data_IF_876017848963
#
_entry.id   IF_876017848963
#
_cell.length_a   1.000
_cell.length_b   1.000
_cell.length_c   1.000
_cell.angle_alpha   90.00
_cell.angle_beta   90.00
_cell.angle_gamma   90.00
#
_symmetry.space_group_name_H-M   'P 1'
#
loop_
_entity.id
_entity.type
_entity.pdbx_description
1 polymer ?
#
# COMPACT_ATOMS: atom_id res chain seq x y z
N UNK A 1 2.60 27.24 18.83
CA UNK A 1 4.09 27.45 18.69
C UNK A 1 4.39 26.15 19.82
N UNK A 2 5.19 25.12 19.77
CA UNK A 2 6.28 24.28 20.03
C UNK A 2 6.57 23.22 19.21
N UNK A 3 8.32 23.86 19.10
CA UNK A 3 9.37 23.22 18.33
C UNK A 3 9.93 21.79 19.32
N UNK A 4 9.81 20.83 18.45
CA UNK A 4 10.19 19.92 18.81
C UNK A 4 11.23 19.43 18.32
N UNK A 5 12.63 19.61 18.94
CA UNK A 5 14.02 19.45 18.81
C UNK A 5 14.35 18.13 18.84
N UNK A 6 14.31 17.14 17.68
CA UNK A 6 14.77 16.05 17.20
C UNK A 6 16.37 16.25 17.14
N UNK A 7 17.25 16.05 18.61
CA UNK A 7 18.22 15.53 19.02
C UNK A 7 18.41 14.03 18.92
N UNK A 8 18.48 12.58 18.20
CA UNK A 8 19.08 11.54 18.27
C UNK A 8 20.35 11.39 18.10
N UNK A 9 21.03 11.36 18.91
CA UNK A 9 22.66 10.84 19.17
C UNK A 9 22.30 9.12 18.21
N UNK A 10 23.69 9.02 17.22
CA UNK A 10 23.56 7.39 16.94
C UNK A 10 24.19 6.80 18.20
N UNK A 11 23.48 5.63 18.03
CA UNK A 11 24.30 4.29 19.49
C UNK A 11 25.14 3.65 18.26
N UNK A 12 26.06 3.84 18.75
CA UNK A 12 27.41 2.83 18.19
C UNK A 12 26.49 1.55 18.58
N UNK A 13 26.51 0.58 17.92
CA UNK A 13 26.87 -0.90 18.13
C UNK A 13 27.70 -1.38 16.70
N UNK A 14 29.12 -1.27 17.08
CA UNK A 14 29.68 -2.30 16.36
C UNK A 14 29.07 -3.93 16.51
N UNK A 15 28.55 -4.48 15.22
CA UNK A 15 28.54 -6.01 14.89
C UNK A 15 28.68 -6.30 13.66
N UNK A 16 29.79 -6.89 12.94
CA UNK A 16 30.37 -7.61 12.41
C UNK A 16 28.79 -8.43 12.04
N UNK A 17 28.22 -8.13 10.98
CA UNK A 17 27.93 -9.51 10.74
C UNK A 17 27.83 -9.37 8.77
N UNK A 18 28.50 -10.48 8.36
CA UNK A 18 28.98 -10.54 7.12
C UNK A 18 27.28 -10.57 6.01
N UNK A 19 27.47 -9.36 5.69
CA UNK A 19 26.48 -8.87 4.59
C UNK A 19 27.74 -9.19 3.29
N UNK A 20 26.95 -9.98 2.38
CA UNK A 20 27.96 -10.50 1.51
C UNK A 20 27.73 -9.17 0.45
N UNK A 21 28.13 -7.61 0.59
CA UNK A 21 27.96 -6.98 -0.41
C UNK A 21 28.29 -7.39 -1.75
N UNK A 22 27.59 -7.24 -2.79
CA UNK A 22 27.23 -6.97 -4.03
C UNK A 22 28.17 -6.18 -4.56
N UNK A 23 29.45 -6.53 -4.49
CA UNK A 23 30.56 -5.74 -4.99
C UNK A 23 30.68 -6.55 -6.73
N UNK A 24 30.70 -4.75 -7.55
CA UNK A 24 31.17 -5.24 -9.07
C UNK A 24 30.28 -4.33 -9.96
N UNK A 25 29.09 -3.87 -9.88
CA UNK A 25 28.72 -2.79 -10.09
C UNK A 25 28.67 -0.93 -9.48
N UNK A 26 29.44 -0.07 -9.94
CA UNK A 26 28.79 1.12 -8.75
C UNK A 26 27.00 1.14 -9.14
N UNK A 27 26.95 2.04 -8.01
CA UNK A 27 25.55 2.43 -7.62
C UNK A 27 24.41 2.22 -9.04
N UNK A 28 24.74 2.98 -10.32
CA UNK A 28 24.50 3.52 -11.55
C UNK A 28 24.24 2.40 -12.47
N UNK A 29 22.95 1.58 -12.52
CA UNK A 29 22.58 0.89 -13.61
C UNK A 29 22.59 -0.50 -13.13
N UNK A 30 21.97 -0.65 -11.31
CA UNK A 30 21.40 -2.09 -10.95
C UNK A 30 20.14 -1.76 -11.75
N UNK A 31 19.70 -3.36 -11.36
CA UNK A 31 18.16 -3.67 -12.31
C UNK A 31 17.29 -4.05 -11.04
N UNK A 32 16.28 -3.78 -10.88
CA UNK A 32 15.46 -3.55 -9.68
C UNK A 32 14.10 -4.20 -10.50
N UNK A 33 13.69 -5.45 -9.91
CA UNK A 33 12.37 -6.06 -10.85
C UNK A 33 11.21 -5.65 -9.50
N UNK A 34 10.20 -5.04 -9.67
CA UNK A 34 9.32 -5.11 -8.41
C UNK A 34 7.98 -5.96 -9.00
N UNK A 35 7.41 -6.94 -7.60
CA UNK A 35 6.45 -7.87 -7.98
C UNK A 35 5.72 -7.45 -6.73
N UNK A 36 4.49 -7.47 -7.14
CA UNK A 36 3.63 -7.84 -5.77
C UNK A 36 1.89 -6.91 -5.51
N UNK A 37 2.22 -6.20 -6.17
CA UNK A 37 1.15 -5.13 -6.59
C UNK A 37 -0.06 -5.33 -7.30
N UNK A 38 -1.17 -4.77 -8.24
CA UNK A 38 -1.73 -4.81 -9.07
C UNK A 38 -1.28 -4.08 -10.62
N UNK A 39 -1.56 -3.05 -10.52
CA UNK A 39 -1.16 -2.06 -11.52
C UNK A 39 -0.12 -0.87 -11.66
N UNK A 40 0.64 -0.25 -12.22
CA UNK A 40 1.24 0.48 -12.43
C UNK A 40 1.14 1.22 -13.64
N UNK A 41 1.08 2.44 -14.11
CA UNK A 41 0.50 3.71 -12.63
C UNK A 41 -0.30 3.15 -12.33
N UNK A 42 -1.23 3.67 -11.10
CA UNK A 42 -2.06 3.68 -10.71
C UNK A 42 -2.26 4.00 -8.76
N UNK A 43 -3.24 4.60 -9.01
CA UNK A 43 -3.43 4.79 -7.74
C UNK A 43 -4.56 4.10 -6.41
N UNK A 44 -5.09 3.29 -7.22
CA UNK A 44 -6.07 2.72 -6.66
C UNK A 44 -6.21 1.86 -5.65
N UNK A 45 -5.09 1.46 -5.05
CA UNK A 45 -4.47 1.52 -3.41
C UNK A 45 -3.37 1.65 -2.92
N UNK A 46 -3.22 1.55 -1.44
CA UNK A 46 -1.55 2.46 -0.68
C UNK A 46 -0.52 1.24 -1.25
N UNK A 47 -0.69 0.47 -1.63
CA UNK A 47 0.98 -0.63 -1.77
C UNK A 47 0.67 0.29 -3.84
N UNK A 48 0.10 0.28 -4.81
CA UNK A 48 -0.05 0.75 -5.67
C UNK A 48 0.98 2.27 -5.71
N UNK A 49 0.33 3.08 -4.74
CA UNK A 49 1.21 4.46 -4.74
C UNK A 49 2.37 4.35 -4.07
N UNK A 50 2.56 3.51 -2.93
CA UNK A 50 3.91 3.26 -2.61
C UNK A 50 4.77 2.86 -3.62
N UNK A 51 3.92 1.58 -3.89
CA UNK A 51 5.32 1.59 -5.72
C UNK A 51 5.60 2.18 -6.42
N UNK A 52 4.64 2.96 -7.00
CA UNK A 52 5.18 3.88 -7.77
C UNK A 52 5.77 4.63 -7.89
N UNK A 53 5.66 5.47 -6.25
CA UNK A 53 6.26 6.46 -5.78
C UNK A 53 7.88 5.72 -5.76
N UNK A 54 8.18 4.84 -5.13
CA UNK A 54 9.94 4.23 -5.17
C UNK A 54 10.32 4.04 -6.44
N UNK A 55 9.27 3.29 -7.58
CA UNK A 55 9.98 2.60 -8.47
C UNK A 55 10.05 4.15 -9.62
N UNK A 56 9.26 5.16 -9.40
CA UNK A 56 9.58 6.57 -10.25
C UNK A 56 11.11 7.52 -9.55
N UNK A 57 11.34 7.22 -7.76
CA UNK A 57 12.17 7.76 -6.95
C UNK A 57 13.43 6.63 -7.32
N UNK A 58 13.69 5.59 -7.80
CA UNK A 58 14.76 4.65 -8.21
C UNK A 58 15.05 4.76 -9.30
N UNK A 59 14.09 4.95 -10.93
CA UNK A 59 14.74 5.73 -11.98
C UNK A 59 15.24 7.11 -12.13
N UNK A 60 14.95 8.28 -11.11
CA UNK A 60 15.48 9.40 -10.82
C UNK A 60 17.02 9.29 -10.65
N UNK A 61 17.27 8.04 -9.64
CA UNK A 61 18.29 7.99 -9.11
C UNK A 61 19.45 7.21 -10.11
N UNK A 62 19.06 6.99 -11.43
CA UNK A 62 19.74 6.01 -12.24
C UNK A 62 19.65 4.56 -12.30
N UNK A 63 18.76 3.82 -11.46
CA UNK A 63 18.03 1.96 -11.38
C UNK A 63 17.52 2.12 -12.74
N UNK A 64 17.52 0.90 -13.25
CA UNK A 64 16.86 0.21 -13.90
C UNK A 64 15.63 -0.66 -13.38
N UNK A 65 14.32 0.28 -13.61
CA UNK A 65 13.19 -0.61 -12.71
C UNK A 65 12.26 -1.26 -13.67
N UNK A 66 12.21 -2.28 -13.88
CA UNK A 66 10.55 -3.42 -14.30
C UNK A 66 9.92 -3.23 -13.25
N UNK A 67 8.60 -2.89 -13.44
CA UNK A 67 7.53 -2.99 -12.37
C UNK A 67 6.35 -4.38 -13.12
N UNK A 68 5.74 -5.32 -12.73
CA UNK A 68 5.21 -6.51 -12.39
C UNK A 68 3.75 -6.37 -12.61
N UNK A 69 2.70 -5.98 -13.36
CA UNK A 69 1.13 -5.65 -13.42
C UNK A 69 0.38 -6.88 -13.83
N UNK A 70 -0.88 -7.11 -12.99
CA UNK A 70 -1.22 -8.03 -13.22
C UNK A 70 -2.14 -8.04 -14.44
N UNK A 71 -2.30 -8.89 -15.32
CA UNK A 71 -3.18 -8.85 -16.09
C UNK A 71 -3.58 -10.09 -16.62
N UNK A 72 -5.18 -9.47 -17.07
CA UNK A 72 -6.20 -11.12 -17.42
C UNK A 72 -5.54 -11.52 -18.89
N UNK A 73 -5.69 -10.66 -19.83
CA UNK A 73 -5.16 -11.01 -21.31
C UNK A 73 -3.75 -11.63 -21.14
N UNK A 74 -3.81 -12.77 -22.55
CA UNK A 74 -2.23 -13.30 -22.55
C UNK A 74 -1.99 -12.08 -23.34
N UNK A 75 -0.39 -12.31 -22.96
CA UNK A 75 0.55 -11.48 -24.21
C UNK A 75 1.14 -10.22 -23.02
N UNK A 76 2.53 -10.31 -23.24
CA UNK A 76 2.99 -9.66 -22.64
C UNK A 76 2.98 -8.36 -23.46
N UNK A 77 2.16 -7.06 -22.72
CA UNK A 77 2.59 -5.94 -22.75
C UNK A 77 3.15 -5.22 -21.89
N UNK A 78 4.01 -4.41 -22.71
CA UNK A 78 5.14 -3.90 -22.29
C UNK A 78 5.10 -2.91 -22.68
N UNK A 79 5.14 -1.75 -21.95
CA UNK A 79 5.08 -0.53 -21.49
C UNK A 79 5.87 0.85 -20.49
N UNK A 80 6.87 1.80 -21.01
CA UNK A 80 7.33 2.81 -20.40
C UNK A 80 6.70 4.04 -20.07
N UNK A 81 6.11 4.29 -18.56
CA UNK A 81 5.82 5.40 -18.11
C UNK A 81 6.65 6.17 -17.11
N UNK A 82 6.68 7.10 -17.01
CA UNK A 82 7.79 7.89 -16.31
C UNK A 82 9.59 7.40 -15.83
N UNK A 83 10.21 6.71 -17.06
CA UNK A 83 11.65 6.08 -16.94
C UNK A 83 11.24 4.31 -16.54
N UNK A 84 9.46 4.59 -15.95
CA UNK A 84 9.97 3.18 -15.93
C UNK A 84 8.93 1.92 -16.62
N UNK A 85 10.07 1.06 -17.19
CA UNK A 85 9.38 -0.34 -17.26
C UNK A 85 8.11 -1.01 -17.23
N UNK A 86 7.02 -1.11 -17.33
CA UNK A 86 5.97 -2.20 -16.97
C UNK A 86 5.72 -3.30 -17.73
N UNK A 87 5.71 -4.10 -17.35
CA UNK A 87 5.35 -5.60 -17.78
C UNK A 87 3.96 -6.35 -17.11
N UNK A 88 3.36 -6.59 -17.91
CA UNK A 88 2.44 -7.50 -17.69
C UNK A 88 1.89 -8.65 -17.59
N UNK A 89 2.48 -9.56 -16.54
CA UNK A 89 2.02 -11.09 -16.39
C UNK A 89 0.67 -11.70 -16.49
N UNK A 90 0.11 -12.68 -16.85
CA UNK A 90 -0.87 -13.02 -17.05
C UNK A 90 -1.17 -13.84 -15.61
N UNK A 91 -2.77 -13.58 -15.48
CA UNK A 91 -3.10 -14.32 -13.88
C UNK A 91 -4.70 -14.49 -14.79
N UNK A 92 -5.38 -15.29 -13.40
CA UNK A 92 -6.85 -15.70 -13.37
C UNK A 92 -7.69 -14.75 -12.71
N UNK A 93 -8.66 -14.79 -12.85
CA UNK A 93 -9.76 -13.26 -12.39
C UNK A 93 -9.88 -14.02 -10.68
N UNK A 94 -10.12 -15.20 -10.54
CA UNK A 94 -10.44 -15.83 -9.09
C UNK A 94 -9.06 -15.05 -7.82
N UNK A 95 -9.57 -14.69 -6.91
CA UNK A 95 -9.19 -13.45 -5.81
C UNK A 95 -7.88 -14.65 -5.73
N UNK A 96 -7.97 -15.77 -5.34
CA UNK A 96 -6.89 -16.41 -4.35
C UNK A 96 -6.04 -16.99 -5.27
N UNK A 97 -6.44 -17.57 -6.32
CA UNK A 97 -5.30 -17.91 -7.20
C UNK A 97 -4.47 -16.51 -8.49
N UNK A 98 -4.90 -15.71 -8.18
CA UNK A 98 -4.56 -14.27 -8.71
C UNK A 98 -3.51 -13.58 -8.79
N UNK A 99 -3.28 -13.60 -7.35
CA UNK A 99 -1.92 -13.46 -6.74
C UNK A 99 -0.87 -14.51 -6.72
N UNK A 100 -0.94 -15.17 -6.52
CA UNK A 100 -0.22 -16.65 -6.35
C UNK A 100 0.63 -17.01 -7.62
N UNK A 101 -0.13 -17.43 -9.02
CA UNK A 101 -0.19 -17.36 -10.19
C UNK A 101 0.61 -16.03 -11.37
N UNK A 102 0.51 -14.69 -10.59
CA UNK A 102 1.36 -13.71 -11.19
C UNK A 102 2.40 -13.59 -10.94
N UNK A 103 2.03 -13.94 -9.20
CA UNK A 103 4.21 -13.56 -8.44
C UNK A 103 4.98 -14.65 -9.17
N UNK A 104 4.34 -16.29 -9.09
CA UNK A 104 5.05 -16.71 -9.73
C UNK A 104 5.85 -16.54 -11.57
N UNK A 105 5.28 -16.66 -12.28
CA UNK A 105 5.13 -15.79 -13.53
C UNK A 105 6.06 -14.66 -13.38
N UNK A 106 5.49 -13.81 -13.13
CA UNK A 106 6.71 -12.87 -12.51
C UNK A 106 7.82 -12.76 -11.84
N UNK A 107 8.48 -13.55 -11.32
CA UNK A 107 9.57 -14.45 -10.24
C UNK A 107 10.29 -14.89 -11.51
N UNK A 108 9.73 -16.01 -11.95
CA UNK A 108 10.66 -16.67 -13.14
C UNK A 108 10.55 -15.88 -14.82
N UNK A 109 9.56 -14.80 -15.17
CA UNK A 109 10.39 -13.56 -15.77
C UNK A 109 11.18 -12.34 -15.46
N UNK A 110 11.47 -12.25 -14.18
CA UNK A 110 12.13 -11.61 -13.68
C UNK A 110 13.57 -12.45 -13.62
N UNK A 111 13.69 -13.36 -13.22
CA UNK A 111 15.54 -14.22 -13.72
C UNK A 111 15.69 -14.23 -14.62
N UNK A 112 14.94 -14.69 -16.23
CA UNK A 112 15.08 -14.31 -17.33
C UNK A 112 15.25 -13.27 -17.83
N UNK A 113 15.98 -12.35 -16.96
CA UNK A 113 15.73 -11.04 -17.49
C UNK A 113 17.72 -10.18 -16.72
N UNK A 114 18.19 -10.96 -16.24
CA UNK A 114 18.85 -10.27 -15.64
C UNK A 114 19.43 -9.44 -14.68
N UNK A 115 18.25 -9.03 -13.90
CA UNK A 115 17.85 -8.55 -12.75
C UNK A 115 18.91 -8.52 -11.45
N UNK A 116 19.23 -7.59 -10.97
CA UNK A 116 20.01 -7.39 -9.33
C UNK A 116 19.08 -8.02 -8.61
N UNK A 117 18.09 -7.18 -8.36
CA UNK A 117 17.42 -6.90 -7.50
C UNK A 117 15.80 -7.31 -7.19
N UNK A 118 15.49 -8.51 -6.68
CA UNK A 118 14.06 -8.98 -6.92
C UNK A 118 13.38 -8.45 -5.44
N UNK A 119 12.58 -7.28 -6.12
CA UNK A 119 11.38 -6.46 -4.16
C UNK A 119 10.06 -7.15 -4.46
N UNK A 120 10.10 -8.00 -3.48
CA UNK A 120 8.35 -8.11 -3.16
C UNK A 120 8.02 -7.30 -2.36
N UNK A 121 6.58 -6.78 -2.76
CA UNK A 121 5.61 -6.21 -2.28
C UNK A 121 4.27 -7.13 -1.65
N UNK A 122 4.41 -7.09 0.02
CA UNK A 122 3.55 -7.79 0.28
C UNK A 122 4.02 -9.35 0.32
N UNK A 123 3.01 -9.66 1.78
CA UNK A 123 3.53 -11.04 2.01
C UNK A 123 3.13 -12.78 0.79
N UNK A 124 2.08 -12.00 0.54
CA UNK A 124 1.59 -13.14 -0.48
C UNK A 124 2.53 -13.32 -1.35
N UNK A 125 2.56 -12.38 -2.12
CA UNK A 125 3.88 -12.33 -3.56
C UNK A 125 4.62 -13.21 -2.96
N UNK A 126 5.09 -13.10 -2.22
CA UNK A 126 6.97 -13.11 -1.60
C UNK A 126 7.33 -14.37 -1.41
N UNK A 127 6.07 -15.54 -1.49
CA UNK A 127 6.09 -17.20 -1.74
C UNK A 127 6.80 -17.64 -2.66
N UNK A 128 7.07 -17.11 -4.17
CA UNK A 128 8.44 -17.17 -5.31
C UNK A 128 9.70 -16.87 -4.67
N UNK A 129 9.77 -16.17 -3.94
CA UNK A 129 10.55 -15.59 -3.14
C UNK A 129 12.55 -16.48 -2.60
N UNK A 130 11.63 -17.99 -2.52
CA UNK A 130 12.83 -18.58 -2.27
C UNK A 130 13.61 -19.10 -3.93
N UNK A 131 12.76 -19.27 -5.10
CA UNK A 131 13.12 -19.17 -6.15
C UNK A 131 14.84 -18.53 -7.06
N UNK A 132 14.18 -17.28 -6.58
CA UNK A 132 14.72 -16.12 -6.99
C UNK A 132 16.21 -16.02 -5.90
N UNK A 133 16.21 -16.11 -4.87
CA UNK A 133 17.23 -16.43 -4.15
C UNK A 133 18.03 -17.73 -4.66
N UNK A 134 17.87 -19.17 -4.91
CA UNK A 134 18.21 -20.26 -5.29
C UNK A 134 18.45 -20.08 -6.39
N UNK A 135 18.41 -18.73 -7.13
CA UNK A 135 19.41 -18.22 -8.66
C UNK A 135 20.01 -16.66 -8.10
N UNK A 136 20.83 -16.69 -7.17
CA UNK A 136 21.75 -15.90 -6.74
C UNK A 136 21.18 -14.57 -6.59
N UNK A 137 19.83 -14.48 -7.05
CA UNK A 137 19.08 -12.57 -7.01
C UNK A 137 18.90 -12.21 -5.44
N UNK A 138 19.73 -11.21 -5.28
CA UNK A 138 19.62 -10.27 -4.38
C UNK A 138 17.91 -10.15 -3.69
N UNK A 139 17.26 -10.42 -2.67
CA UNK A 139 15.82 -10.22 -2.52
C UNK A 139 15.35 -9.50 -1.51
N UNK A 140 14.46 -8.65 -1.95
CA UNK A 140 13.96 -7.27 -0.67
C UNK A 140 12.35 -7.94 -0.60
N UNK A 141 12.18 -8.00 0.54
CA UNK A 141 10.29 -8.41 0.72
C UNK A 141 9.86 -6.85 1.76
N UNK A 142 8.75 -6.34 1.20
CA UNK A 142 8.06 -5.01 2.16
C UNK A 142 6.83 -5.77 2.58
N UNK A 143 6.58 -5.72 3.74
CA UNK A 143 5.46 -6.07 4.10
C UNK A 143 4.61 -4.63 4.56
N UNK A 144 3.20 -5.38 3.60
CA UNK A 144 2.50 -3.89 3.82
C UNK A 144 1.10 -4.34 4.67
N UNK A 145 1.53 -4.73 5.97
CA UNK A 145 -0.04 -5.43 7.05
C UNK A 145 0.17 -7.10 7.00
N UNK A 146 -0.32 -7.36 7.66
CA UNK A 146 -0.76 -9.00 7.97
C UNK A 146 -1.80 -9.36 7.56
N UNK A 147 -2.01 -9.36 6.56
CA UNK A 147 -3.26 -9.78 6.01
C UNK A 147 -3.92 -10.97 6.20
N UNK A 148 -3.29 -11.85 6.46
CA UNK A 148 -4.05 -13.06 6.95
C UNK A 148 -4.86 -12.64 8.64
N UNK A 149 -4.64 -11.69 8.91
CA UNK A 149 -5.47 -11.61 10.27
C UNK A 149 -6.93 -10.39 10.05
N UNK A 150 -7.28 -10.57 8.83
CA UNK A 150 -8.27 -10.21 7.94
C UNK A 150 -9.32 -11.41 8.04
N UNK A 151 -10.41 -11.23 8.78
CA UNK A 151 -11.33 -12.53 8.39
C UNK A 151 -12.21 -13.29 6.69
N UNK A 152 -11.37 -11.96 5.77
CA UNK A 152 -12.00 -12.09 4.63
C UNK A 152 -11.36 -13.53 3.70
N UNK A 153 -10.42 -14.21 4.61
CA UNK A 153 -9.45 -15.37 3.49
C UNK A 153 -9.92 -16.87 4.33
N UNK A 154 -10.64 -17.17 3.19
CA UNK A 154 -10.67 -19.04 3.67
C UNK A 154 -9.66 -19.82 3.92
N UNK A 155 -10.06 -20.63 4.83
CA UNK A 155 -8.34 -21.34 5.16
C UNK A 155 -7.59 -21.96 3.93
N UNK A 156 -7.46 -21.79 2.81
CA UNK A 156 -6.71 -21.93 1.79
C UNK A 156 -5.54 -21.21 2.18
N UNK A 157 -6.46 -19.44 1.55
CA UNK A 157 -5.73 -18.51 1.43
C UNK A 157 -5.05 -18.02 2.38
N UNK A 158 -5.56 -18.07 3.81
CA UNK A 158 -4.86 -17.77 5.11
C UNK A 158 -3.60 -19.12 5.01
N UNK A 159 -3.59 -19.77 4.48
CA UNK A 159 -2.22 -20.98 5.00
C UNK A 159 -0.98 -20.34 3.80
N UNK A 160 -1.57 -19.72 3.10
CA UNK A 160 -0.73 -19.37 1.70
C UNK A 160 0.14 -18.08 2.03
N UNK A 161 -0.37 -17.18 2.45
CA UNK A 161 -0.73 -16.15 3.56
C UNK A 161 0.72 -15.90 4.41
N UNK A 162 0.37 -17.16 5.20
CA UNK A 162 1.16 -17.54 6.47
C UNK A 162 2.27 -18.14 5.73
N UNK A 163 2.43 -18.90 4.77
CA UNK A 163 3.86 -19.42 4.09
C UNK A 163 4.44 -18.49 3.34
N UNK A 164 3.88 -17.12 2.84
CA UNK A 164 4.39 -16.44 2.61
C UNK A 164 5.10 -15.32 3.77
N UNK A 165 4.54 -15.32 4.55
CA UNK A 165 5.06 -14.56 5.95
C UNK A 165 6.20 -15.08 6.20
N UNK A 166 6.13 -16.38 6.52
CA UNK A 166 7.57 -17.40 6.74
C UNK A 166 8.86 -17.24 5.49
N UNK A 167 8.02 -17.46 4.62
CA UNK A 167 9.14 -17.41 3.27
C UNK A 167 9.78 -15.81 3.44
N UNK A 168 9.28 -14.52 3.52
CA UNK A 168 10.09 -13.56 3.97
C UNK A 168 10.45 -13.28 5.10
N UNK A 169 10.30 -14.09 6.02
CA UNK A 169 11.18 -13.91 7.36
C UNK A 169 12.21 -14.63 7.22
N UNK A 170 12.29 -15.80 6.72
CA UNK A 170 13.48 -16.84 6.63
C UNK A 170 14.10 -16.26 5.76
N UNK A 171 13.60 -15.88 5.04
CA UNK A 171 14.41 -16.33 3.36
C UNK A 171 14.80 -14.98 2.60
N UNK A 172 13.88 -13.51 2.25
CA UNK A 172 14.50 -12.83 2.86
C UNK A 172 16.11 -11.90 2.65
N UNK A 173 16.68 -11.19 1.57
CA UNK A 173 18.18 -10.97 2.16
C UNK A 173 17.30 -9.81 3.14
N UNK A 174 16.92 -8.48 2.76
CA UNK A 174 16.47 -7.67 3.37
C UNK A 174 15.04 -7.81 3.64
N UNK A 175 14.27 -7.75 4.74
CA UNK A 175 12.85 -7.51 5.48
C UNK A 175 12.49 -6.15 5.29
N UNK A 176 11.90 -5.27 5.02
CA UNK A 176 11.36 -4.33 5.17
C UNK A 176 9.83 -4.33 5.97
N UNK A 177 9.31 -3.35 7.20
CA UNK A 177 8.23 -3.30 7.41
C UNK A 177 7.94 -1.98 7.12
N UNK A 178 6.88 -1.93 7.52
CA UNK A 178 6.38 -0.22 7.82
C UNK A 178 5.85 0.38 9.13
N UNK A 179 5.76 -0.59 10.35
CA UNK A 179 5.95 0.18 11.59
C UNK A 179 6.26 -0.62 12.93
N UNK A 180 6.33 0.09 13.74
CA UNK A 180 6.83 -0.60 14.97
C UNK A 180 6.47 -2.21 15.35
N UNK A 181 4.84 -2.25 15.42
CA UNK A 181 3.97 -3.19 15.76
C UNK A 181 4.45 -4.69 14.84
N UNK A 182 4.74 -4.28 13.22
CA UNK A 182 5.28 -4.99 12.73
C UNK A 182 7.00 -5.96 12.81
N UNK A 183 7.34 -4.36 13.36
CA UNK A 183 9.00 -4.82 13.68
C UNK A 183 9.22 -5.91 14.82
N UNK A 184 8.32 -5.49 15.65
CA UNK A 184 8.00 -6.39 17.15
C UNK A 184 7.46 -7.63 16.99
N UNK A 185 6.53 -7.85 16.03
CA UNK A 185 5.72 -8.78 15.57
C UNK A 185 7.02 -9.72 14.47
N UNK A 186 7.93 -9.41 14.06
CA UNK A 186 8.92 -10.18 13.41
C UNK A 186 9.73 -10.42 14.00
N UNK A 187 10.33 -9.40 15.14
CA UNK A 187 11.48 -10.16 16.25
C UNK A 187 10.51 -11.00 16.88
N UNK A 188 10.02 -11.12 17.54
CA UNK A 188 9.14 -11.75 18.37
C UNK A 188 9.07 -13.09 18.21
N UNK A 189 8.30 -13.30 16.61
CA UNK A 189 7.48 -14.27 16.27
C UNK A 189 8.98 -15.65 15.45
N UNK A 190 9.49 -14.77 14.72
CA UNK A 190 10.80 -15.39 13.91
C UNK A 190 12.29 -15.13 14.53
N UNK A 191 12.34 -14.31 15.40
CA UNK A 191 14.33 -13.89 15.67
C UNK A 191 14.47 -13.10 14.76
N UNK A 192 13.97 -12.55 13.55
CA UNK A 192 13.93 -11.91 12.26
C UNK A 192 14.66 -10.42 12.60
N UNK A 193 15.41 -9.26 12.60
CA UNK A 193 15.44 -8.27 12.87
C UNK A 193 15.16 -7.91 11.21
N UNK A 194 14.11 -7.13 11.30
CA UNK A 194 13.26 -6.11 10.04
C UNK A 194 14.24 -4.95 10.27
N UNK A 195 14.07 -4.18 8.27
CA UNK A 195 14.46 -2.91 8.70
C UNK A 195 12.84 -2.12 8.56
N UNK A 196 13.01 -0.94 9.85
CA UNK A 196 11.61 -0.67 9.63
C UNK A 196 12.11 0.97 8.75
N UNK A 197 10.99 0.85 7.55
CA UNK A 197 11.39 2.21 6.71
C UNK A 197 9.83 2.25 6.77
N UNK A 198 8.74 2.76 7.47
CA UNK A 198 7.86 3.76 7.19
C UNK A 198 7.43 4.14 5.75
N UNK A 199 6.19 4.60 5.35
CA UNK A 199 6.14 4.65 3.93
C UNK A 199 5.60 5.88 4.05
N UNK A 200 6.61 6.68 3.32
CA UNK A 200 6.55 8.16 2.58
C UNK A 200 5.68 8.78 1.69
N UNK A 201 4.81 10.17 2.26
CA UNK A 201 3.77 11.07 1.05
C UNK A 201 4.59 11.68 0.70
N UNK A 202 4.32 12.10 -0.34
CA UNK A 202 4.78 13.15 -1.05
C UNK A 202 4.02 15.09 -0.12
N UNK A 203 4.80 16.00 0.05
CA UNK A 203 3.62 16.70 0.97
C UNK A 203 3.52 17.69 -0.10
N UNK A 204 2.24 17.71 -0.27
CA UNK A 204 1.51 18.70 -1.12
C UNK A 204 0.99 19.90 -0.25
N UNK A 205 0.90 21.48 -1.17
CA UNK A 205 0.12 22.66 -0.81
C UNK A 205 -1.19 22.16 -0.89
N UNK A 206 -2.07 23.16 0.62
CA UNK A 206 -3.16 22.95 0.52
C UNK A 206 -3.78 23.62 -0.68
N UNK A 207 -5.03 22.70 -1.19
CA UNK A 207 -6.24 23.73 -2.60
C UNK A 207 -7.43 23.98 -1.64
N UNK A 208 -7.71 25.23 -2.18
CA UNK A 208 -8.49 26.29 -1.90
C UNK A 208 -9.78 25.41 -2.04
N UNK A 209 -11.10 25.73 -1.41
CA UNK A 209 -12.37 25.05 -1.61
C UNK A 209 -12.93 25.39 -2.86
N UNK A 210 -12.54 24.63 -4.09
CA UNK A 210 -13.13 25.32 -5.42
C UNK A 210 -14.13 23.88 -5.84
N UNK A 211 -13.41 23.11 -6.69
CA UNK A 211 -14.32 22.23 -6.82
C UNK A 211 -14.55 20.88 -5.84
N UNK A 212 -14.65 20.80 -4.93
CA UNK A 212 -15.54 20.54 -3.88
C UNK A 212 -16.95 21.26 -3.66
N UNK A 213 -16.33 22.41 -3.83
CA UNK A 213 -17.84 23.45 -3.58
C UNK A 213 -18.60 23.34 -5.10
N UNK A 214 -18.43 23.15 -6.37
CA UNK A 214 -19.42 23.44 -7.29
C UNK A 214 -19.70 21.69 -7.10
N UNK A 215 -18.97 20.96 -7.06
CA UNK A 215 -19.84 19.43 -7.30
C UNK A 215 -20.21 19.00 -5.78
N UNK A 216 -20.12 19.05 -4.75
CA UNK A 216 -20.98 18.79 -3.88
C UNK A 216 -21.62 19.40 -2.96
N UNK A 217 -21.73 21.01 -2.86
CA UNK A 217 -21.64 22.03 -2.09
C UNK A 217 -21.13 21.77 -0.84
N UNK A 218 -19.85 21.67 -0.59
CA UNK A 218 -18.99 21.70 0.38
C UNK A 218 -18.21 23.16 0.39
N UNK A 219 -18.29 23.86 2.00
CA UNK A 219 -17.73 24.78 2.53
C UNK A 219 -16.20 24.54 3.08
N UNK A 220 -15.47 25.00 2.91
CA UNK A 220 -14.41 24.64 4.05
C UNK A 220 -14.57 25.10 5.66
N UNK A 221 -14.27 23.96 6.39
CA UNK A 221 -14.56 23.81 7.40
C UNK A 221 -15.89 23.45 8.00
N UNK A 222 -16.48 23.22 6.91
CA UNK A 222 -18.11 23.06 7.14
C UNK A 222 -18.45 21.34 7.23
N UNK A 223 -17.13 19.97 7.02
CA UNK A 223 -17.44 18.98 6.81
C UNK A 223 -16.25 17.91 7.72
N UNK A 224 -16.90 16.92 8.26
CA UNK A 224 -16.01 15.43 8.71
C UNK A 224 -16.10 14.90 7.78
N UNK A 225 -14.83 14.77 7.27
CA UNK A 225 -13.77 13.79 6.20
C UNK A 225 -13.67 11.94 6.55
N UNK A 226 -14.24 11.06 6.09
CA UNK A 226 -13.75 9.76 5.52
C UNK A 226 -13.38 9.78 4.08
N UNK A 227 -11.92 9.29 4.23
CA UNK A 227 -11.56 8.86 2.95
C UNK A 227 -11.21 7.21 2.96
N UNK A 228 -11.78 6.13 2.14
CA UNK A 228 -11.33 4.68 1.82
C UNK A 228 -12.25 3.77 1.26
N UNK A 229 -12.07 2.65 1.26
CA UNK A 229 -13.18 1.63 0.88
C UNK A 229 -14.17 1.60 1.73
N UNK A 230 -15.40 1.51 1.46
CA UNK A 230 -16.65 0.96 2.16
C UNK A 230 -16.42 -0.21 2.66
N UNK A 231 -15.87 -0.59 3.70
CA UNK A 231 -15.57 -2.51 4.01
C UNK A 231 -15.68 -2.64 5.46
N UNK A 232 -16.07 -3.60 6.08
CA UNK A 232 -15.84 -3.54 7.51
C UNK A 232 -14.68 -3.12 8.17
N UNK A 233 -13.20 -3.80 7.26
CA UNK A 233 -11.54 -3.41 8.25
C UNK A 233 -11.39 -1.92 8.16
N UNK A 234 -12.88 -0.82 7.29
CA UNK A 234 -12.43 0.75 7.45
C UNK A 234 -13.38 1.27 8.32
N UNK A 235 -14.27 0.29 9.07
CA UNK A 235 -15.20 0.84 9.61
C UNK A 235 -16.62 2.26 9.62
N UNK A 236 -16.24 2.56 8.05
CA UNK A 236 -17.16 3.58 8.22
C UNK A 236 -18.92 3.40 8.53
N UNK A 237 -19.22 2.39 9.08
CA UNK A 237 -20.71 2.39 9.79
C UNK A 237 -20.85 2.64 11.24
N UNK A 238 -19.70 2.46 11.68
CA UNK A 238 -19.18 2.79 12.91
C UNK A 238 -18.91 4.15 12.94
N UNK A 239 -18.79 5.22 11.79
CA UNK A 239 -18.72 6.52 12.04
C UNK A 239 -19.83 6.74 11.35
N UNK A 240 -20.98 6.71 11.13
CA UNK A 240 -21.72 7.08 10.26
C UNK A 240 -23.17 6.73 11.75
N UNK A 241 -22.92 5.63 12.42
CA UNK A 241 -23.67 5.70 13.82
C UNK A 241 -23.17 6.64 14.59
N UNK A 242 -21.90 6.69 15.07
CA UNK A 242 -21.17 7.54 15.63
C UNK A 242 -21.97 9.41 15.11
N UNK A 243 -21.61 9.79 13.83
CA UNK A 243 -22.29 11.01 13.55
C UNK A 243 -23.36 11.01 13.37
N UNK A 244 -24.39 9.89 13.20
CA UNK A 244 -25.91 10.14 13.71
C UNK A 244 -26.73 10.26 15.27
N UNK A 245 -25.11 10.11 16.16
CA UNK A 245 -25.38 10.61 17.93
C UNK A 245 -24.83 11.85 18.11
N UNK A 246 -24.24 11.86 17.09
CA UNK A 246 -23.52 13.51 17.33
C UNK A 246 -24.61 14.59 16.90
N UNK A 247 -24.43 15.76 18.02
CA UNK A 247 -25.47 16.73 17.67
C UNK A 247 -24.23 17.71 17.20
N UNK A 248 -24.25 17.52 15.96
CA UNK A 248 -22.86 18.67 15.09
C UNK A 248 -23.62 19.32 13.37
N UNK A 249 -23.39 20.41 13.64
CA UNK A 249 -23.83 21.17 12.42
C UNK A 249 -22.94 20.81 10.74
N UNK A 250 -22.23 19.92 11.06
CA UNK A 250 -21.31 19.39 10.23
C UNK A 250 -21.65 18.47 9.20
N UNK A 251 -21.63 18.46 7.72
CA UNK A 251 -21.66 17.33 6.99
C UNK A 251 -20.84 16.31 6.98
N UNK A 252 -20.89 15.33 7.12
CA UNK A 252 -20.61 14.04 6.98
C UNK A 252 -20.04 13.42 5.27
N UNK A 253 -18.87 13.45 5.46
CA UNK A 253 -18.81 12.90 3.94
C UNK A 253 -17.88 11.97 3.66
N UNK A 254 -18.05 11.07 2.94
CA UNK A 254 -17.76 9.40 2.56
C UNK A 254 -17.26 9.08 1.58
N UNK A 255 -16.25 9.41 1.16
CA UNK A 255 -15.11 9.42 0.01
C UNK A 255 -14.88 7.79 -0.06
N UNK A 256 -14.97 7.27 -1.23
CA UNK A 256 -14.91 5.98 -1.48
C UNK A 256 -15.56 5.48 -2.21
N UNK A 257 -15.13 4.13 -3.06
CA UNK A 257 -16.20 3.56 -3.70
C UNK A 257 -16.70 2.31 -3.07
N UNK A 258 -18.30 2.26 -3.12
CA UNK A 258 -19.38 0.86 -2.59
C UNK A 258 -18.90 -0.16 -3.67
N UNK A 259 -18.66 -1.13 -2.77
CA UNK A 259 -19.07 -2.07 -3.80
C UNK A 259 -20.26 -3.00 -3.66
N UNK A 260 -20.65 -3.85 -4.23
CA UNK A 260 -21.68 -4.78 -4.22
C UNK A 260 -21.68 -6.04 -3.19
N UNK A 261 -21.72 -5.31 -2.17
CA UNK A 261 -21.68 -6.48 -1.00
C UNK A 261 -22.76 -6.05 0.12
N UNK A 262 -23.07 -7.31 1.00
CA UNK A 262 -24.10 -6.26 2.17
C UNK A 262 -23.72 -5.50 2.94
N UNK A 263 -22.96 -5.46 3.63
CA UNK A 263 -22.29 -4.33 4.03
C UNK A 263 -22.60 -2.93 3.83
N UNK A 264 -22.09 -2.74 2.57
CA UNK A 264 -22.01 -1.67 1.54
C UNK A 264 -23.74 -1.35 1.28
N UNK A 265 -24.68 -2.18 1.07
CA UNK A 265 -25.98 -1.87 1.23
C UNK A 265 -26.28 -1.42 3.21
N UNK A 266 -25.85 -2.26 3.62
CA UNK A 266 -26.62 -1.73 5.05
C UNK A 266 -25.99 -0.55 5.55
N UNK A 267 -24.91 0.22 5.05
CA UNK A 267 -24.27 1.49 5.20
C UNK A 267 -25.28 2.43 4.35
N UNK A 268 -25.64 2.21 3.20
CA UNK A 268 -26.58 2.89 2.31
C UNK A 268 -27.62 2.69 2.68
N UNK A 269 -28.64 1.82 3.05
CA UNK A 269 -29.37 1.82 4.61
C UNK A 269 -29.94 2.87 5.21
N UNK A 270 -28.84 3.17 6.08
CA UNK A 270 -28.31 3.69 7.23
C UNK A 270 -28.03 5.28 6.68
N UNK A 271 -27.26 5.68 5.82
CA UNK A 271 -27.45 6.95 5.30
C UNK A 271 -28.53 7.38 4.55
N UNK A 272 -29.37 6.62 4.49
CA UNK A 272 -30.43 6.99 3.60
C UNK A 272 -31.46 8.01 3.52
N UNK A 273 -31.64 9.23 2.74
CA UNK A 273 -32.52 10.01 3.50
C UNK A 273 -31.90 11.08 4.44
N UNK A 274 -30.63 11.15 4.86
CA UNK A 274 -30.04 12.40 5.53
C UNK A 274 -29.63 13.18 4.51
N UNK A 275 -29.72 14.44 4.44
CA UNK A 275 -28.89 15.13 3.26
C UNK A 275 -27.43 15.83 3.97
N UNK A 276 -27.50 15.74 5.03
CA UNK A 276 -26.24 15.83 5.79
C UNK A 276 -25.24 14.60 5.84
N UNK A 277 -25.42 13.95 5.15
CA UNK A 277 -24.53 12.74 4.46
C UNK A 277 -24.23 12.88 3.17
N UNK A 278 -23.27 13.04 2.71
CA UNK A 278 -22.82 13.55 1.59
C UNK A 278 -21.83 11.72 0.80
N UNK A 279 -22.09 11.58 -0.16
CA UNK A 279 -21.33 10.33 -0.91
C UNK A 279 -20.62 10.47 -1.82
N UNK A 280 -19.57 11.12 -2.17
CA UNK A 280 -18.72 11.33 -3.26
C UNK A 280 -17.93 10.43 -3.83
N UNK A 281 -18.24 8.69 -4.25
CA UNK A 281 -17.51 7.53 -4.73
C UNK A 281 -16.31 8.07 -5.10
N UNK A 282 -15.76 7.35 -5.76
CA UNK A 282 -14.64 7.43 -5.96
C UNK A 282 -13.94 8.54 -6.49
N UNK A 283 -12.79 9.48 -5.51
CA UNK A 283 -12.33 10.60 -6.27
C UNK A 283 -10.96 10.38 -6.06
N UNK A 284 -10.33 11.33 -6.71
CA UNK A 284 -8.81 11.70 -7.29
C UNK A 284 -8.34 12.57 -7.28
N UNK A 285 -7.04 13.35 -7.13
CA UNK A 285 -6.51 14.48 -7.91
C UNK A 285 -6.74 15.69 -6.94
N UNK A 286 -6.64 16.42 -7.50
CA UNK A 286 -7.15 17.83 -6.70
C UNK A 286 -8.68 18.00 -6.17
N UNK A 287 -9.36 16.98 -6.21
CA UNK A 287 -10.55 17.20 -5.97
C UNK A 287 -10.44 16.39 -4.35
N UNK A 288 -9.70 15.21 -4.57
CA UNK A 288 -9.36 14.93 -3.38
C UNK A 288 -8.86 15.51 -2.18
N UNK A 289 -7.91 16.07 -2.57
CA UNK A 289 -6.58 17.16 -2.63
C UNK A 289 -7.76 18.57 -1.34
N UNK A 290 -8.29 18.62 -2.18
CA UNK A 290 -9.43 19.75 -1.76
C UNK A 290 -10.21 19.29 -0.37
N UNK A 291 -11.10 18.03 -0.67
CA UNK A 291 -12.11 17.13 0.24
C UNK A 291 -10.75 17.08 1.78
N UNK A 292 -9.31 16.92 1.63
CA UNK A 292 -8.02 16.72 2.73
C UNK A 292 -7.96 18.86 3.15
N UNK A 293 -7.81 19.01 2.36
CA UNK A 293 -7.18 20.59 2.58
C UNK A 293 -8.40 21.67 3.55
N UNK A 294 -9.87 20.95 3.24
CA UNK A 294 -10.64 21.92 3.52
C UNK A 294 -11.51 21.11 4.92
N UNK A 295 -11.53 19.74 4.96
CA UNK A 295 -12.23 19.35 5.99
C UNK A 295 -12.29 20.00 7.56
N UNK A 296 -13.05 20.03 8.27
CA UNK A 296 -13.07 20.21 9.83
C UNK A 296 -12.25 19.46 11.00
N UNK A 297 -12.45 18.02 10.20
CA UNK A 297 -12.20 17.03 10.75
C UNK A 297 -11.51 15.88 9.61
N UNK A 298 -10.77 14.98 9.75
CA UNK A 298 -10.38 13.81 9.15
C UNK A 298 -10.61 12.79 10.27
N UNK A 299 -11.37 11.78 9.80
CA UNK A 299 -11.92 10.70 10.69
C UNK A 299 -11.63 9.46 9.79
N UNK A 300 -10.51 8.46 10.63
CA UNK A 300 -10.67 7.06 9.68
C UNK A 300 -10.44 5.77 10.94
N UNK A 301 -11.73 5.29 10.72
CA UNK A 301 -12.40 4.33 12.31
C UNK A 301 -11.97 3.61 11.89
N UNK A 302 -10.85 2.77 10.92
CA UNK A 302 -10.34 1.52 10.88
C UNK A 302 -10.26 0.25 12.25
N UNK A 303 -10.49 -1.10 11.56
CA UNK A 303 -9.86 -1.65 12.67
C UNK A 303 -8.85 -2.41 12.93
N UNK A 304 -8.30 -2.33 11.70
CA UNK A 304 -6.93 -2.96 11.34
C UNK A 304 -6.64 -2.07 10.48
N UNK A 305 -5.15 -1.60 10.53
CA UNK A 305 -4.24 -0.90 9.88
C UNK A 305 -3.09 -0.97 9.78
N UNK A 306 -1.99 -1.21 8.59
CA UNK A 306 -1.13 -1.06 8.67
C UNK A 306 -0.34 0.11 9.25
N UNK A 307 0.56 0.91 8.17
CA UNK A 307 0.76 2.10 8.24
C UNK A 307 -0.45 3.06 7.34
N UNK A 308 -1.31 3.46 8.01
CA UNK A 308 -2.25 4.37 6.82
C UNK A 308 -1.20 5.63 6.28
N UNK A 309 -1.21 5.82 5.08
CA UNK A 309 -0.21 6.78 4.04
C UNK A 309 -1.29 8.10 4.20
N UNK A 310 -2.48 8.32 5.25
CA UNK A 310 -3.40 9.19 5.06
C UNK A 310 -3.10 9.57 6.27
N UNK A 311 -2.53 9.42 7.38
CA UNK A 311 -2.16 9.54 8.61
C UNK A 311 -0.68 10.77 8.67
N UNK A 312 0.09 10.24 7.68
CA UNK A 312 1.34 10.94 7.36
C UNK A 312 0.79 11.88 6.49
N UNK A 313 -0.08 12.65 5.54
CA UNK A 313 0.08 13.52 4.58
C UNK A 313 -0.91 15.40 5.86
N UNK A 314 -0.94 14.93 6.75
CA UNK A 314 -1.58 16.24 7.76
C UNK A 314 -0.83 16.92 8.12
#
# INVERSE_FOLDING_TARGET
>A
MLQLSCTQKPASHDRQNGSKRCHGKGDFGMKVAMIGHKDFPSRSGGVEVMVGGLATSLVRRGYEVTVYNRGLQKGHNIYTTEGVQARRIFTFQKASLNAMVYSFLATFDALTRDCDVIHYHAIGPSVPLVIAKLFGKHTVCTVHGLNWKVDKWGGFASAYLKLGERVAAKYADDLVVLSESEWNYFQEKYDRTAILIPNAVQMRQPLPCNLIREKYGLEAGSYILYVGRISPEKGPLDLVEGYLKAHTDKKLVLAGPFAETEYCTTVQEKIAGNPNIITTGYVVGDALLELYSNCALFVLPSHTEGLSLIHISE
#
